data_IF_771206744171
#
_entry.id   IF_771206744171
#
_cell.length_a   1.000
_cell.length_b   1.000
_cell.length_c   1.000
_cell.angle_alpha   90.00
_cell.angle_beta   90.00
_cell.angle_gamma   90.00
#
_symmetry.space_group_name_H-M   'P 1'
#
loop_
_entity.id
_entity.type
_entity.pdbx_description
1 polymer ?
#
# COMPACT_ATOMS: atom_id res chain seq x y z
N UNK A 1 -24.34 7.28 4.19
CA UNK A 1 -23.10 7.09 4.34
C UNK A 1 -22.39 6.20 4.23
N UNK A 2 -20.92 6.23 3.38
CA UNK A 2 -20.09 5.56 3.08
C UNK A 2 -19.00 4.85 4.59
N UNK A 3 -19.42 3.63 4.99
CA UNK A 3 -19.11 3.83 6.14
C UNK A 3 -17.39 3.99 6.77
N UNK A 4 -16.69 4.20 5.30
CA UNK A 4 -15.45 4.39 5.34
C UNK A 4 -15.41 6.10 5.68
N UNK A 5 -16.33 6.83 5.41
CA UNK A 5 -16.47 8.58 5.80
C UNK A 5 -16.45 8.60 7.54
N UNK A 6 -17.33 7.82 8.13
CA UNK A 6 -17.64 8.00 9.46
C UNK A 6 -16.42 7.47 10.17
N UNK A 7 -15.98 6.15 9.27
CA UNK A 7 -14.59 5.67 10.30
C UNK A 7 -13.13 6.93 9.93
N UNK A 8 -13.22 8.03 9.38
CA UNK A 8 -11.95 8.71 8.97
C UNK A 8 -12.44 10.46 9.73
N UNK A 9 -14.04 10.14 10.20
CA UNK A 9 -14.23 11.60 11.33
C UNK A 9 -14.54 11.14 12.72
N UNK A 10 -14.44 9.75 12.64
CA UNK A 10 -14.43 9.66 14.63
C UNK A 10 -13.05 9.13 14.64
N UNK A 11 -12.00 9.56 14.10
CA UNK A 11 -10.57 9.49 14.96
C UNK A 11 -10.04 10.56 15.41
N UNK A 12 -10.14 9.27 17.04
CA UNK A 12 -9.63 10.89 18.64
C UNK A 12 -7.92 10.90 17.72
N UNK A 13 -7.51 11.29 16.74
CA UNK A 13 -6.40 11.73 16.48
C UNK A 13 -5.88 12.52 17.31
N UNK A 14 -4.80 12.57 18.16
CA UNK A 14 -4.03 13.77 18.43
C UNK A 14 -3.21 14.60 17.53
N UNK A 15 -3.66 15.68 17.34
CA UNK A 15 -3.37 16.36 16.67
C UNK A 15 -1.93 16.35 15.93
N UNK A 16 -2.68 15.62 14.09
CA UNK A 16 -1.91 16.01 13.32
C UNK A 16 -1.81 15.34 12.20
N UNK A 17 -2.94 16.34 11.43
CA UNK A 17 -3.48 15.98 9.81
C UNK A 17 -4.49 14.89 10.01
N UNK A 18 -5.54 14.88 9.50
CA UNK A 18 -6.38 13.89 9.09
C UNK A 18 -6.85 14.31 7.98
N UNK A 19 -6.46 13.86 6.81
CA UNK A 19 -6.37 13.62 5.25
C UNK A 19 -8.30 14.19 5.11
N UNK A 20 -8.19 15.14 3.83
CA UNK A 20 -9.49 14.81 3.30
C UNK A 20 -10.11 14.05 2.68
N UNK A 21 -11.47 13.46 2.67
CA UNK A 21 -11.93 12.25 1.62
C UNK A 21 -11.02 11.97 0.26
N UNK A 22 -10.96 13.49 -0.16
CA UNK A 22 -10.71 13.50 -1.10
C UNK A 22 -8.70 13.12 -1.60
N UNK A 23 -8.44 13.57 -0.16
CA UNK A 23 -7.07 13.27 -0.10
C UNK A 23 -6.36 11.33 0.13
N UNK A 24 -7.90 10.70 0.44
CA UNK A 24 -7.58 9.61 0.43
C UNK A 24 -7.99 8.64 -0.92
N UNK A 25 -6.66 7.50 -1.12
CA UNK A 25 -6.66 6.63 -2.01
C UNK A 25 -7.28 5.17 -1.14
N UNK A 26 -8.10 4.85 -1.11
CA UNK A 26 -8.48 3.22 -1.30
C UNK A 26 -7.61 2.32 -1.59
N UNK A 27 -6.62 1.62 -1.05
CA UNK A 27 -5.95 0.49 -1.80
C UNK A 27 -6.99 -0.95 -1.28
N UNK A 28 -7.85 -0.99 -0.76
CA UNK A 28 -8.69 -2.03 -1.14
C UNK A 28 -10.09 -1.93 -0.11
N UNK A 29 -11.31 -2.42 -0.64
CA UNK A 29 -12.29 -2.88 0.06
C UNK A 29 -12.26 -4.10 0.95
N UNK A 30 -12.39 -4.14 1.74
CA UNK A 30 -12.45 -6.04 2.80
C UNK A 30 -14.53 -5.92 2.67
N UNK A 31 -15.03 -6.77 2.50
CA UNK A 31 -16.88 -7.06 2.53
C UNK A 31 -17.55 -6.05 2.78
N UNK A 32 -18.65 -5.83 2.97
CA UNK A 32 -19.38 -5.04 3.15
C UNK A 32 -19.62 -3.58 3.90
N UNK A 33 -19.05 -4.23 5.60
CA UNK A 33 -18.85 -2.82 6.32
C UNK A 33 -17.86 -2.61 6.74
N UNK A 34 -17.23 -1.54 5.60
CA UNK A 34 -16.41 -0.35 5.98
C UNK A 34 -14.77 -0.80 6.28
N UNK A 35 -14.30 -1.92 6.08
CA UNK A 35 -13.08 -2.94 6.61
C UNK A 35 -12.45 -2.89 4.74
N UNK A 36 -10.95 -2.11 5.08
CA UNK A 36 -10.19 -2.27 4.34
C UNK A 36 -8.83 -1.22 4.49
N UNK A 37 -8.29 -1.45 3.26
CA UNK A 37 -6.40 -0.42 3.82
C UNK A 37 -6.65 0.83 2.70
N UNK A 38 -6.52 1.85 3.30
CA UNK A 38 -6.16 2.96 2.99
C UNK A 38 -4.93 3.40 3.41
N UNK A 39 -4.55 4.88 1.86
CA UNK A 39 -3.12 5.44 1.89
C UNK A 39 -3.47 7.00 1.61
N UNK A 40 -2.74 7.48 2.60
CA UNK A 40 -2.53 9.08 1.90
C UNK A 40 -1.36 9.63 2.13
N UNK A 41 -1.20 11.21 1.28
CA UNK A 41 0.35 11.69 1.93
C UNK A 41 -0.11 13.19 2.08
N UNK A 42 -0.23 13.25 3.17
CA UNK A 42 0.07 14.77 3.93
C UNK A 42 0.85 15.47 3.39
N UNK A 43 2.29 15.00 2.66
CA UNK A 43 3.46 16.07 2.19
C UNK A 43 3.85 15.25 0.96
N UNK A 44 4.99 15.83 0.37
CA UNK A 44 5.75 15.43 -0.02
C UNK A 44 6.95 13.94 -0.07
N UNK A 45 6.70 13.55 1.24
CA UNK A 45 7.54 13.09 1.33
C UNK A 45 7.62 12.09 2.52
N UNK A 46 5.83 12.17 3.08
CA UNK A 46 5.60 10.76 4.16
C UNK A 46 4.02 10.28 3.50
N UNK A 47 4.02 9.31 3.84
CA UNK A 47 2.75 8.48 3.26
C UNK A 47 2.24 8.10 4.56
N UNK A 48 1.26 7.64 4.89
CA UNK A 48 0.46 7.28 6.10
C UNK A 48 -0.13 5.82 5.51
N UNK A 49 -0.85 5.11 6.21
CA UNK A 49 -1.19 3.61 5.77
C UNK A 49 -2.00 3.41 7.03
N UNK A 50 -3.74 3.27 6.83
CA UNK A 50 -4.28 2.96 7.81
C UNK A 50 -4.90 1.63 7.58
N UNK A 51 -5.07 0.86 8.17
CA UNK A 51 -5.85 -0.59 8.07
C UNK A 51 -6.99 -0.89 8.95
N UNK A 52 -8.22 -0.85 8.31
CA UNK A 52 -9.45 -1.19 9.23
C UNK A 52 -9.62 -2.62 9.24
N UNK A 53 -10.05 -3.06 10.42
CA UNK A 53 -10.98 -4.75 10.28
C UNK A 53 -11.75 -4.40 11.59
N UNK A 54 -12.69 -5.59 11.81
CA UNK A 54 -13.86 -5.63 12.35
C UNK A 54 -13.89 -5.05 13.77
N UNK A 55 -12.44 -5.21 14.77
CA UNK A 55 -12.21 -4.99 15.81
C UNK A 55 -10.39 -4.31 15.85
N UNK A 56 -10.15 -3.86 14.52
CA UNK A 56 -8.70 -3.47 14.89
C UNK A 56 -8.15 -2.36 13.76
N UNK A 57 -8.08 -1.47 14.59
CA UNK A 57 -7.40 -0.23 13.69
C UNK A 57 -6.13 -0.28 13.96
N UNK A 58 -5.24 -0.23 12.85
CA UNK A 58 -3.78 -0.16 12.54
C UNK A 58 -3.20 1.41 12.17
N UNK A 59 -2.86 1.91 12.27
CA UNK A 59 -2.34 3.42 12.20
C UNK A 59 -1.19 3.48 12.07
N UNK A 60 -0.12 4.43 10.75
CA UNK A 60 1.40 4.52 10.95
C UNK A 60 1.37 5.17 9.87
N UNK A 61 2.32 6.50 9.84
CA UNK A 61 3.24 7.40 9.12
C UNK A 61 3.91 7.22 8.85
N UNK A 62 4.91 7.21 7.56
CA UNK A 62 6.35 6.47 7.69
C UNK A 62 6.70 8.04 6.83
N UNK A 63 8.17 7.79 6.83
CA UNK A 63 9.00 8.95 5.46
C UNK A 63 9.46 7.97 4.48
N UNK A 64 9.18 8.77 3.21
CA UNK A 64 9.74 7.74 1.85
C UNK A 64 11.39 8.29 1.94
N UNK A 65 11.94 7.50 1.36
CA UNK A 65 14.12 7.54 1.25
C UNK A 65 13.93 9.00 0.91
N UNK A 66 14.68 9.71 1.24
CA UNK A 66 15.57 11.07 0.36
C UNK A 66 16.45 10.78 -0.74
N UNK A 67 16.56 9.53 -0.97
CA UNK A 67 17.71 9.76 -1.94
C UNK A 67 17.06 8.49 -3.15
N UNK A 68 15.49 8.45 -3.56
CA UNK A 68 14.85 7.64 -3.95
C UNK A 68 15.27 7.63 -5.40
N UNK A 69 14.83 6.91 -6.58
CA UNK A 69 15.34 7.51 -8.01
C UNK A 69 13.53 8.03 -8.19
N UNK A 70 13.73 9.28 -8.51
CA UNK A 70 13.27 10.25 -9.41
C UNK A 70 12.02 9.57 -10.38
N UNK A 71 12.12 8.32 -11.14
CA UNK A 71 11.34 7.26 -11.74
C UNK A 71 11.78 5.88 -11.36
N UNK A 72 11.06 5.55 -9.85
CA UNK A 72 11.49 4.65 -8.71
C UNK A 72 10.63 4.02 -8.45
N UNK A 73 10.55 3.11 -7.81
CA UNK A 73 10.00 2.18 -6.99
C UNK A 73 10.61 2.27 -5.30
N UNK A 74 9.96 2.55 -4.66
CA UNK A 74 10.28 2.23 -3.39
C UNK A 74 9.23 1.45 -2.67
N UNK A 75 9.25 0.46 -2.16
CA UNK A 75 8.97 -0.62 -0.96
C UNK A 75 8.52 0.03 0.29
N UNK A 76 7.27 0.09 0.47
CA UNK A 76 6.45 0.97 1.91
C UNK A 76 5.99 0.31 2.90
N UNK A 77 6.34 0.03 4.13
CA UNK A 77 5.76 -0.45 4.76
C UNK A 77 6.41 -1.80 5.33
N UNK A 78 6.16 -2.32 7.13
CA UNK A 78 6.29 -3.52 7.09
C UNK A 78 5.10 -4.29 6.65
N UNK A 79 5.31 -5.76 6.29
CA UNK A 79 4.22 -6.49 5.87
C UNK A 79 2.81 -6.63 6.91
N UNK A 80 1.96 -6.47 6.91
CA UNK A 80 0.78 -6.05 8.06
C UNK A 80 0.41 -7.62 7.83
N UNK A 81 -0.18 -8.63 9.42
CA UNK A 81 -0.83 -9.24 9.15
C UNK A 81 -3.08 -9.25 8.45
N UNK A 82 -2.96 -9.77 7.54
CA UNK A 82 -4.38 -9.55 6.95
C UNK A 82 -5.41 -10.89 8.37
N UNK A 83 -5.70 -10.61 9.51
CA UNK A 83 -6.92 -11.39 9.77
C UNK A 83 -7.75 -11.29 10.70
N UNK A 84 -8.67 -11.81 10.05
CA UNK A 84 -9.81 -11.09 11.21
C UNK A 84 -10.21 -11.97 12.28
N UNK A 85 -10.16 -12.23 13.30
CA UNK A 85 -10.34 -12.69 14.45
C UNK A 85 -9.36 -14.09 14.82
N UNK A 86 -9.52 -14.61 15.65
CA UNK A 86 -8.73 -15.49 16.59
C UNK A 86 -8.21 -16.28 15.52
N UNK A 87 -8.62 -16.65 14.55
CA UNK A 87 -7.85 -18.02 13.28
C UNK A 87 -7.00 -17.48 12.68
N UNK A 88 -5.47 -17.29 13.42
CA UNK A 88 -4.51 -16.32 12.44
C UNK A 88 -3.49 -17.64 11.80
N UNK A 89 -4.45 -18.25 10.97
CA UNK A 89 -4.34 -19.61 10.21
C UNK A 89 -3.39 -19.44 9.21
N UNK A 90 -3.49 -18.40 8.23
CA UNK A 90 -2.46 -18.17 7.27
C UNK A 90 -2.01 -16.87 6.58
N UNK A 91 -1.02 -16.23 7.22
CA UNK A 91 -0.41 -15.07 7.23
C UNK A 91 -0.45 -14.12 6.03
N UNK A 92 -1.60 -13.93 6.02
CA UNK A 92 -1.97 -13.03 4.63
C UNK A 92 -0.99 -11.46 5.11
N UNK A 93 0.08 -11.44 4.58
CA UNK A 93 1.18 -10.18 4.32
C UNK A 93 0.56 -9.33 3.11
N UNK A 94 -0.25 -8.07 3.80
CA UNK A 94 -0.11 -6.54 2.98
C UNK A 94 1.22 -6.63 2.71
N UNK A 95 1.55 -6.58 1.21
CA UNK A 95 2.34 -5.75 0.91
C UNK A 95 2.41 -4.51 0.52
N UNK A 96 2.98 -3.51 0.60
CA UNK A 96 2.58 -1.90 -0.06
C UNK A 96 3.80 -1.22 -0.52
N UNK A 97 3.68 -1.02 -1.60
CA UNK A 97 4.77 -0.78 -2.85
C UNK A 97 4.32 1.00 -3.45
N UNK A 98 5.83 1.83 -3.69
CA UNK A 98 5.34 3.35 -3.89
C UNK A 98 5.80 3.14 -5.37
N UNK A 99 5.22 3.63 -6.33
CA UNK A 99 6.12 4.35 -7.80
C UNK A 99 5.47 5.65 -8.38
N UNK A 100 6.54 6.37 -8.21
CA UNK A 100 6.52 7.91 -8.57
C UNK A 100 6.49 7.98 -10.34
N UNK A 101 5.53 9.01 -10.47
CA UNK A 101 5.65 9.52 -12.03
C UNK A 101 5.55 8.73 -13.18
N UNK A 102 4.90 7.47 -12.80
CA UNK A 102 4.51 6.50 -13.73
C UNK A 102 2.99 5.94 -14.15
N UNK A 103 2.22 5.93 -15.22
CA UNK A 103 1.00 5.78 -14.79
C UNK A 103 0.83 4.46 -15.95
N UNK A 104 -0.39 3.17 -15.53
CA UNK A 104 -1.12 2.19 -16.08
C UNK A 104 -0.84 1.48 -14.81
N UNK A 105 -1.18 -0.09 -15.53
CA UNK A 105 -1.32 -0.88 -14.71
C UNK A 105 0.03 -1.73 -14.77
N UNK A 106 0.33 -2.03 -13.21
CA UNK A 106 1.22 -3.10 -12.42
C UNK A 106 0.81 -4.20 -12.42
N UNK A 107 1.78 -5.35 -12.43
CA UNK A 107 1.00 -6.61 -12.74
C UNK A 107 2.49 -7.65 -12.09
N UNK A 108 2.02 -8.66 -11.82
CA UNK A 108 3.47 -9.40 -11.54
C UNK A 108 3.71 -10.36 -12.76
N UNK A 109 4.97 -10.55 -13.54
CA UNK A 109 5.91 -10.82 -14.39
C UNK A 109 6.85 -11.89 -13.69
N UNK A 110 6.91 -13.21 -14.32
CA UNK A 110 7.74 -13.98 -13.72
C UNK A 110 6.71 -15.60 -13.57
N UNK A 111 7.77 -16.18 -12.39
CA UNK A 111 7.13 -16.80 -11.46
C UNK A 111 5.93 -16.34 -10.16
N UNK A 112 5.06 -16.71 -9.68
CA UNK A 112 4.58 -15.91 -8.87
C UNK A 112 3.89 -17.38 -7.87
N UNK A 113 4.50 -16.28 -6.49
CA UNK A 113 4.30 -17.58 -5.28
C UNK A 113 2.82 -17.53 -5.54
N UNK A 114 2.72 -18.69 -5.16
CA UNK A 114 0.75 -19.96 -4.32
C UNK A 114 0.27 -18.36 -3.94
N UNK A 115 -1.23 -19.00 -3.61
CA UNK A 115 -2.09 -17.86 -2.90
C UNK A 115 -1.25 -16.02 -2.83
N UNK A 116 -1.00 -15.59 -4.11
CA UNK A 116 -0.60 -14.22 -3.99
C UNK A 116 -2.03 -13.42 -4.62
N UNK A 117 -2.59 -12.51 -4.11
CA UNK A 117 -3.39 -11.74 -5.29
C UNK A 117 -2.86 -10.63 -6.39
N UNK A 118 -4.01 -10.51 -6.51
CA UNK A 118 -3.74 -9.58 -8.00
C UNK A 118 -3.18 -8.53 -7.93
N UNK A 119 -1.86 -7.44 -8.49
CA UNK A 119 -1.55 -6.17 -8.00
C UNK A 119 -2.73 -5.65 -7.80
N UNK A 120 -3.27 -4.58 -6.68
CA UNK A 120 -3.89 -3.54 -6.24
C UNK A 120 -3.55 -2.32 -6.66
N UNK A 121 -3.93 -1.41 -7.24
CA UNK A 121 -2.80 -0.36 -7.79
C UNK A 121 -4.49 1.39 -7.20
N UNK A 122 -3.09 2.43 -6.16
CA UNK A 122 -4.47 3.30 -6.14
C UNK A 122 -3.71 4.21 -6.51
N UNK A 123 -3.83 5.58 -7.16
CA UNK A 123 -2.89 6.77 -7.65
C UNK A 123 -3.57 8.13 -7.21
N UNK A 124 -2.43 8.69 -6.53
CA UNK A 124 -2.73 10.18 -5.62
C UNK A 124 -2.04 10.99 -6.59
N UNK A 125 -2.45 12.27 -7.25
CA UNK A 125 -1.76 12.89 -7.83
C UNK A 125 -1.98 14.80 -7.41
N UNK A 126 -0.80 14.98 -6.93
CA UNK A 126 -0.47 16.69 -6.44
C UNK A 126 -0.55 17.35 -7.39
N UNK A 127 -1.16 18.75 -6.50
CA UNK A 127 -1.02 19.94 -7.04
C UNK A 127 0.26 20.41 -8.30
N UNK A 128 1.54 19.75 -7.41
CA UNK A 128 2.40 19.78 -8.52
C UNK A 128 2.72 19.16 -9.49
N UNK A 129 1.78 18.24 -9.71
CA UNK A 129 1.73 17.30 -11.12
C UNK A 129 2.43 16.39 -10.99
N UNK A 130 3.02 15.93 -9.88
CA UNK A 130 3.55 14.72 -9.15
C UNK A 130 2.46 14.02 -9.43
N UNK A 131 2.71 12.56 -9.56
CA UNK A 131 1.94 11.47 -9.31
C UNK A 131 2.43 10.28 -8.56
N UNK A 132 1.81 9.45 -7.39
CA UNK A 132 2.42 8.33 -7.14
C UNK A 132 1.43 7.69 -6.74
N UNK A 133 1.72 6.65 -7.44
CA UNK A 133 0.75 5.14 -7.19
C UNK A 133 1.50 3.90 -6.29
N UNK A 134 0.46 3.84 -5.67
CA UNK A 134 0.48 2.63 -4.05
C UNK A 134 0.00 1.54 -4.82
N UNK A 135 0.92 0.34 -4.91
CA UNK A 135 0.59 -1.00 -5.08
C UNK A 135 0.65 -1.61 -4.06
N UNK A 136 -0.40 -2.78 -4.05
CA UNK A 136 -0.88 -3.47 -2.89
C UNK A 136 -1.26 -4.78 -3.24
N UNK A 137 -0.89 -6.08 -2.84
CA UNK A 137 -0.97 -7.34 -3.14
C UNK A 137 -0.49 -8.00 -1.47
N UNK A 138 -1.11 -9.36 -1.81
CA UNK A 138 -0.95 -10.23 -0.24
C UNK A 138 -0.31 -11.19 -1.48
N UNK A 139 -0.20 -12.16 0.07
CA UNK A 139 0.88 -13.58 -0.07
C UNK A 139 0.34 -14.56 0.97
N UNK A 140 -0.14 -15.61 0.96
CA UNK A 140 -0.16 -16.37 2.26
C UNK A 140 1.43 -18.03 2.09
N UNK A 141 1.83 -17.91 0.89
CA UNK A 141 3.23 -18.50 0.61
C UNK A 141 4.31 -17.69 1.13
N UNK A 142 4.92 -18.53 2.13
CA UNK A 142 6.12 -17.44 2.35
C UNK A 142 7.66 -17.82 1.21
N UNK A 143 7.25 -19.05 0.52
CA UNK A 143 8.20 -19.12 -0.42
C UNK A 143 7.96 -17.89 -2.16
N UNK A 144 8.67 -17.14 -1.68
CA UNK A 144 8.98 -16.45 -2.95
C UNK A 144 9.89 -16.76 -4.07
N UNK A 145 9.03 -17.07 -5.62
CA UNK A 145 10.21 -17.33 -6.47
C UNK A 145 11.06 -16.41 -6.35
N UNK A 146 12.56 -16.33 -6.89
CA UNK A 146 13.77 -15.22 -7.09
C UNK A 146 13.55 -14.34 -8.46
N UNK A 147 12.87 -15.07 -9.77
CA UNK A 147 12.63 -14.41 -10.79
C UNK A 147 10.90 -13.51 -10.54
N UNK A 148 10.45 -13.08 -10.11
CA UNK A 148 9.31 -12.55 -9.22
C UNK A 148 9.43 -10.90 -9.86
N UNK A 149 9.00 -10.61 -10.75
CA UNK A 149 8.93 -9.29 -10.71
C UNK A 149 7.18 -8.52 -10.88
N UNK A 150 7.12 -7.01 -10.21
CA UNK A 150 5.91 -6.32 -10.64
C UNK A 150 6.81 -4.89 -11.73
N UNK A 151 5.80 -5.70 -12.94
CA UNK A 151 6.01 -4.24 -13.75
C UNK A 151 4.60 -3.69 -14.20
N UNK A 152 5.36 -2.15 -14.69
CA UNK A 152 4.33 -1.22 -15.39
C UNK A 152 4.45 -1.57 -16.86
N UNK A 153 3.56 -0.77 -17.73
CA UNK A 153 3.15 -1.08 -18.81
C UNK A 153 4.62 -0.89 -19.49
N UNK A 154 4.65 -1.73 -20.85
CA UNK A 154 5.83 -2.05 -21.65
C UNK A 154 7.10 -2.34 -20.71
N UNK A 155 6.96 -2.91 -19.70
CA UNK A 155 7.85 -3.15 -18.61
C UNK A 155 9.24 -1.96 -18.80
N UNK A 156 8.62 -0.64 -18.93
CA UNK A 156 9.16 0.79 -18.37
C UNK A 156 9.94 0.62 -16.89
N UNK A 157 9.40 -0.02 -15.86
CA UNK A 157 9.83 0.04 -14.50
C UNK A 157 9.33 -1.61 -14.14
N UNK A 158 10.10 -2.05 -13.24
CA UNK A 158 10.36 -3.58 -13.14
C UNK A 158 10.71 -3.25 -11.73
N UNK A 159 10.59 -3.75 -10.72
CA UNK A 159 11.54 -4.26 -9.10
C UNK A 159 10.64 -5.66 -8.93
N UNK A 160 11.82 -5.81 -7.57
CA UNK A 160 11.64 -6.64 -6.85
C UNK A 160 10.59 -6.47 -5.79
N UNK A 161 9.19 -7.00 -5.62
CA UNK A 161 8.51 -6.73 -4.55
C UNK A 161 8.45 -7.82 -3.35
N UNK A 162 9.38 -7.70 -3.00
CA UNK A 162 10.15 -8.54 -1.98
C UNK A 162 11.53 -8.12 -1.54
N UNK A 163 12.07 -7.23 -2.42
CA UNK A 163 13.51 -6.38 -1.98
C UNK A 163 13.55 -5.38 -0.79
N UNK A 164 12.96 -5.86 0.74
CA UNK A 164 12.55 -4.63 1.60
C UNK A 164 13.97 -4.18 1.89
N UNK A 165 15.11 -4.73 1.74
CA UNK A 165 16.61 -3.88 1.55
C UNK A 165 16.97 -1.90 1.14
N UNK A 166 15.39 -1.63 0.16
CA UNK A 166 15.77 -0.56 -0.43
C UNK A 166 14.66 0.58 0.03
N UNK A 167 14.02 0.30 1.68
CA UNK A 167 13.28 1.63 1.60
C UNK A 167 13.26 1.46 3.18
N UNK A 168 14.22 1.36 3.74
CA UNK A 168 14.37 1.44 5.43
C UNK A 168 15.19 3.01 5.98
N UNK A 169 14.56 3.66 5.86
CA UNK A 169 14.81 4.68 7.21
C UNK A 169 14.32 4.50 8.33
N UNK A 170 14.99 4.18 9.52
CA UNK A 170 14.90 3.66 10.65
C UNK A 170 14.27 4.92 11.66
#
# INVERSE_FOLDING_TARGET
MDSFTEFIEESDLDTRIEPELSEVAVLQRLGPTGTGDLVWMPDADTYCLTTIRSSLKSHGCYGLAPKRPARGYVQVGDPTPRGVGSTYSKQDWLSVSLVENTQGLFTFTGDRPKGTSSVRQATLRFTSGRTVTFLAYSQTDSRIPQNTKICGPHRKVCFDPYDFDLGRVS
#
